data_IF_550830288974
#
_entry.id   IF_550830288974
#
_cell.length_a   1.000
_cell.length_b   1.000
_cell.length_c   1.000
_cell.angle_alpha   90.00
_cell.angle_beta   90.00
_cell.angle_gamma   90.00
#
_symmetry.space_group_name_H-M   'P 1'
#
loop_
_entity.id
_entity.type
_entity.pdbx_description
1 polymer ?
#
# COMPACT_ATOMS: atom_id res chain seq x y z
N UNK A 1 -28.17 82.50 -11.40
CA UNK A 1 -27.97 82.03 -10.36
C UNK A 1 -27.98 80.19 -10.57
N UNK A 2 -26.97 79.78 -10.85
CA UNK A 2 -26.85 78.53 -11.24
C UNK A 2 -26.01 77.63 -10.08
N UNK A 3 -27.09 76.29 -9.35
CA UNK A 3 -26.28 75.79 -8.20
C UNK A 3 -26.10 74.46 -8.83
N UNK A 4 -25.04 74.73 -8.42
CA UNK A 4 -24.01 73.38 -9.10
C UNK A 4 -24.53 71.65 -8.12
N UNK A 5 -24.68 70.88 -8.35
CA UNK A 5 -24.90 69.86 -7.19
C UNK A 5 -24.02 69.07 -7.91
N UNK A 6 -22.33 68.75 -6.96
CA UNK A 6 -21.34 67.71 -7.39
C UNK A 6 -22.09 66.19 -6.89
N UNK A 7 -22.17 64.91 -7.58
CA UNK A 7 -22.47 64.10 -7.08
C UNK A 7 -21.19 63.59 -6.77
N UNK A 8 -20.85 62.66 -5.32
CA UNK A 8 -19.84 61.96 -4.77
C UNK A 8 -20.38 60.18 -5.17
N UNK A 9 -19.12 60.15 -5.99
CA UNK A 9 -19.55 58.54 -6.44
C UNK A 9 -18.61 57.87 -5.54
N UNK A 10 -18.96 56.99 -3.94
CA UNK A 10 -18.59 56.05 -3.69
C UNK A 10 -17.80 54.93 -3.96
N UNK A 11 -16.95 54.80 -4.22
CA UNK A 11 -16.34 53.43 -4.70
C UNK A 11 -16.00 52.32 -3.70
N UNK A 12 -17.04 52.03 -3.68
CA UNK A 12 -16.12 50.59 -2.27
C UNK A 12 -15.16 49.74 -2.65
N UNK A 13 -14.54 49.44 -2.55
CA UNK A 13 -12.96 48.27 -2.78
C UNK A 13 -13.36 47.21 -1.91
N UNK A 14 -14.00 46.02 -2.62
CA UNK A 14 -14.31 45.09 -2.00
C UNK A 14 -12.87 44.06 -2.25
N UNK A 15 -12.28 44.13 -0.80
CA UNK A 15 -11.30 43.43 -0.89
C UNK A 15 -11.29 41.75 -0.69
N UNK A 16 -11.12 40.72 -2.13
CA UNK A 16 -11.64 39.38 -1.84
C UNK A 16 -10.25 38.74 -1.32
N UNK A 17 -10.03 38.55 -0.19
CA UNK A 17 -8.95 37.74 0.62
C UNK A 17 -9.15 36.14 0.07
N UNK A 18 -8.52 35.73 -1.29
CA UNK A 18 -8.47 34.49 -1.41
C UNK A 18 -7.75 33.58 -0.71
N UNK A 19 -8.04 33.01 0.49
CA UNK A 19 -7.52 32.03 1.29
C UNK A 19 -6.75 31.20 0.38
N UNK A 20 -5.37 30.87 0.03
CA UNK A 20 -5.00 29.77 -0.18
C UNK A 20 -5.04 28.78 0.97
N UNK A 21 -5.78 27.70 1.27
CA UNK A 21 -5.93 26.54 1.41
C UNK A 21 -4.69 25.51 1.23
N UNK A 22 -3.41 25.90 1.95
CA UNK A 22 -1.91 25.26 1.68
C UNK A 22 -2.56 23.52 2.25
N UNK A 23 -2.85 22.65 1.14
CA UNK A 23 -3.18 21.54 1.25
C UNK A 23 -1.90 20.86 2.17
N UNK A 24 -1.50 20.44 2.87
CA UNK A 24 -0.56 20.19 3.60
C UNK A 24 -0.31 18.51 2.95
N UNK A 25 1.02 18.51 2.22
CA UNK A 25 1.67 16.89 1.64
C UNK A 25 1.18 16.29 2.52
N UNK A 26 -0.05 14.75 1.87
CA UNK A 26 -0.02 13.48 2.77
C UNK A 26 1.21 13.07 2.59
N UNK A 27 2.23 12.88 3.78
CA UNK A 27 3.62 11.92 3.82
C UNK A 27 3.08 10.36 2.63
N UNK A 28 3.52 10.25 2.24
CA UNK A 28 3.06 8.89 1.66
C UNK A 28 4.01 8.07 2.66
N UNK A 29 3.51 6.83 3.39
CA UNK A 29 3.97 6.23 4.15
C UNK A 29 5.30 5.70 3.61
N UNK A 30 6.51 5.60 3.89
CA UNK A 30 7.60 5.41 3.33
C UNK A 30 8.07 3.87 3.19
N UNK A 31 8.36 3.16 2.26
CA UNK A 31 8.34 1.82 2.01
C UNK A 31 10.07 1.50 1.93
N UNK A 32 10.59 0.56 2.52
CA UNK A 32 12.22 0.31 2.37
C UNK A 32 11.96 -1.33 1.64
N UNK A 33 12.61 -1.54 0.48
CA UNK A 33 12.96 -2.80 0.32
C UNK A 33 14.42 -3.56 0.20
N UNK A 34 14.47 -4.66 0.93
CA UNK A 34 15.81 -5.33 0.48
C UNK A 34 16.16 -6.28 1.02
N UNK A 35 17.60 -6.76 1.67
CA UNK A 35 17.85 -8.22 2.29
C UNK A 35 18.17 -7.61 3.41
N UNK A 36 17.92 -8.41 4.62
CA UNK A 36 18.04 -8.04 6.02
C UNK A 36 19.83 -8.40 6.23
N UNK A 37 20.02 -7.87 6.72
CA UNK A 37 21.84 -8.21 6.68
C UNK A 37 22.19 -8.37 8.47
N UNK A 38 21.17 -7.67 9.35
CA UNK A 38 20.98 -7.87 10.67
C UNK A 38 20.37 -7.49 11.77
N UNK A 39 19.45 -7.87 12.58
CA UNK A 39 18.49 -8.04 13.44
C UNK A 39 19.08 -8.26 15.00
N UNK A 40 18.96 -7.09 15.75
CA UNK A 40 19.45 -7.02 16.99
C UNK A 40 19.11 -6.02 17.64
N UNK A 41 18.44 -6.63 18.72
CA UNK A 41 17.98 -5.28 20.10
C UNK A 41 16.93 -4.44 19.24
N UNK A 42 16.18 -5.25 18.85
CA UNK A 42 15.20 -4.16 18.05
C UNK A 42 15.44 -3.06 17.04
N UNK A 43 16.32 -3.41 16.55
CA UNK A 43 17.00 -2.50 15.37
C UNK A 43 17.21 -3.42 14.39
N UNK A 44 17.08 -3.12 13.37
CA UNK A 44 17.33 -4.14 11.74
C UNK A 44 18.25 -3.38 10.86
N UNK A 45 19.19 -4.06 9.78
CA UNK A 45 19.89 -3.34 9.36
C UNK A 45 19.55 -3.81 7.92
N UNK A 46 19.70 -3.29 6.63
CA UNK A 46 18.91 -4.18 5.76
C UNK A 46 19.59 -3.15 4.31
N UNK A 47 20.00 -4.06 3.92
CA UNK A 47 20.83 -3.60 1.84
C UNK A 47 19.99 -3.50 0.86
N UNK A 48 19.81 -2.05 0.87
CA UNK A 48 18.46 -1.71 -0.41
C UNK A 48 19.22 -1.92 -1.60
N UNK A 49 18.22 -2.47 -2.60
CA UNK A 49 18.57 -2.96 -4.07
C UNK A 49 19.78 -1.76 -4.41
N UNK A 50 20.44 -0.42 -4.27
CA UNK A 50 21.09 0.50 -4.58
C UNK A 50 22.36 0.06 -4.14
N UNK A 51 22.73 -0.84 -2.86
CA UNK A 51 23.31 -1.22 -1.97
C UNK A 51 23.67 -0.70 -1.12
N UNK A 52 23.00 0.17 -0.79
CA UNK A 52 22.88 1.54 0.78
C UNK A 52 22.19 0.17 2.19
N UNK A 53 23.13 0.46 2.99
CA UNK A 53 22.81 -0.12 4.26
C UNK A 53 22.19 0.55 4.96
N UNK A 54 20.77 0.46 4.92
CA UNK A 54 19.65 1.10 6.21
C UNK A 54 19.60 0.80 7.33
N UNK A 55 19.74 0.96 8.80
CA UNK A 55 19.37 0.35 10.15
C UNK A 55 18.24 1.48 10.49
N UNK A 56 17.16 0.33 10.94
CA UNK A 56 16.04 1.23 11.28
C UNK A 56 15.40 0.16 12.14
N UNK A 57 15.00 1.02 13.65
CA UNK A 57 14.40 0.64 14.87
C UNK A 57 13.02 -0.09 14.64
N UNK A 58 12.92 -1.23 14.97
CA UNK A 58 11.20 -1.58 15.05
C UNK A 58 10.27 -0.30 16.26
N UNK A 59 9.32 -0.01 15.45
CA UNK A 59 8.26 -0.24 17.08
C UNK A 59 7.78 -0.85 17.75
N UNK A 60 7.97 -0.71 19.14
CA UNK A 60 7.43 -1.45 19.92
C UNK A 60 6.17 -2.47 19.92
N UNK A 61 5.56 -1.97 19.37
CA UNK A 61 4.47 -3.01 18.13
C UNK A 61 4.35 -3.72 16.83
N UNK A 62 5.54 -3.26 16.64
CA UNK A 62 5.91 -3.33 14.97
C UNK A 62 5.47 -4.85 14.72
N UNK A 63 4.15 -4.69 13.48
CA UNK A 63 3.87 -6.14 13.03
C UNK A 63 5.11 -6.80 12.00
N UNK A 64 5.08 -7.98 12.76
CA UNK A 64 5.75 -8.96 11.73
C UNK A 64 5.17 -10.40 10.65
N UNK A 65 5.30 -10.14 9.44
CA UNK A 65 4.55 -10.44 8.44
C UNK A 65 5.30 -11.65 8.03
N UNK A 66 4.96 -12.95 7.42
CA UNK A 66 5.45 -14.14 6.96
C UNK A 66 5.63 -14.38 5.47
N UNK A 67 5.68 -14.16 4.15
CA UNK A 67 5.37 -14.15 2.90
C UNK A 67 5.75 -15.66 2.51
N UNK A 68 4.99 -16.56 2.16
CA UNK A 68 5.41 -17.50 1.53
C UNK A 68 4.50 -17.60 0.16
N UNK A 69 5.32 -18.40 -1.05
CA UNK A 69 4.37 -19.29 -2.16
C UNK A 69 3.50 -19.56 -2.27
N UNK A 70 2.18 -19.00 -2.86
CA UNK A 70 0.96 -19.63 -3.17
C UNK A 70 0.97 -19.67 -4.63
N UNK A 71 -0.24 -20.10 -4.57
CA UNK A 71 -0.77 -20.04 -6.25
C UNK A 71 -2.36 -19.70 -6.34
N UNK A 72 -2.95 -20.09 -7.25
CA UNK A 72 -3.99 -19.15 -7.74
C UNK A 72 -5.38 -19.88 -7.22
N UNK A 73 -5.03 -21.13 -6.85
CA UNK A 73 -6.10 -21.80 -6.09
C UNK A 73 -6.82 -21.40 -4.25
N UNK A 74 -5.72 -20.68 -4.04
CA UNK A 74 -5.86 -20.39 -2.70
C UNK A 74 -6.45 -18.74 -2.71
N UNK A 75 -6.68 -18.20 -3.96
CA UNK A 75 -7.88 -17.21 -4.45
C UNK A 75 -9.60 -17.85 -4.26
N UNK A 76 -9.93 -18.05 -3.45
CA UNK A 76 -11.37 -18.09 -3.12
C UNK A 76 -12.61 -17.06 -2.26
N UNK A 77 -13.59 -17.04 -3.39
CA UNK A 77 -14.92 -16.29 -2.16
C UNK A 77 -14.77 -16.59 -0.65
N UNK A 78 -14.96 -14.98 0.01
CA UNK A 78 -15.39 -15.75 0.76
C UNK A 78 -13.16 -15.13 1.53
N UNK A 79 -12.03 -15.09 1.36
CA UNK A 79 -11.02 -14.99 1.33
C UNK A 79 -10.57 -13.12 2.06
N UNK A 80 -9.51 -12.57 2.63
CA UNK A 80 -9.45 -11.73 3.00
C UNK A 80 -7.74 -11.88 1.99
N UNK A 81 -7.96 -10.77 1.08
CA UNK A 81 -6.83 -10.22 -0.17
C UNK A 81 -6.01 -9.11 -0.54
N UNK A 82 -5.13 -9.00 -0.33
CA UNK A 82 -4.57 -7.87 -1.04
C UNK A 82 -3.64 -7.83 -2.55
N UNK A 83 -4.19 -7.00 -3.29
CA UNK A 83 -3.66 -7.10 -4.76
C UNK A 83 -3.23 -5.70 -5.25
N UNK A 84 -2.13 -5.95 -5.74
CA UNK A 84 -1.61 -4.48 -6.30
C UNK A 84 -2.03 -4.72 -7.39
N UNK A 85 -2.63 -4.08 -8.35
CA UNK A 85 -3.34 -3.55 -9.48
C UNK A 85 -3.10 -2.76 -10.51
N UNK A 86 -2.22 -2.45 -11.52
CA UNK A 86 -2.46 -1.13 -12.40
C UNK A 86 -3.60 -1.23 -13.31
N UNK A 87 -4.27 0.10 -14.07
CA UNK A 87 -4.92 -0.22 -14.92
C UNK A 87 -4.28 0.01 -16.62
N UNK A 88 -4.63 -1.04 -17.05
CA UNK A 88 -4.46 -1.27 -18.46
C UNK A 88 -6.04 -1.42 -19.34
N UNK A 89 -6.38 -0.69 -20.04
CA UNK A 89 -7.46 -0.51 -21.21
C UNK A 89 -8.94 -0.59 -20.52
N UNK A 90 -8.72 0.55 -19.36
CA UNK A 90 -9.78 0.83 -18.32
C UNK A 90 -10.06 0.04 -17.33
N UNK A 91 -9.24 -1.09 -17.60
CA UNK A 91 -9.58 -2.38 -16.59
C UNK A 91 -8.17 -2.28 -15.28
N UNK A 92 -8.99 -3.04 -14.18
CA UNK A 92 -7.81 -3.06 -13.10
C UNK A 92 -7.30 -4.22 -13.43
N UNK A 93 -5.63 -4.58 -13.73
CA UNK A 93 -4.97 -6.21 -13.48
C UNK A 93 -4.35 -6.18 -12.84
N UNK A 94 -3.56 -7.47 -11.81
CA UNK A 94 -3.22 -7.48 -10.81
C UNK A 94 -1.59 -7.72 -11.56
N UNK A 95 -1.51 -7.39 -10.16
CA UNK A 95 0.38 -7.73 -10.57
C UNK A 95 0.96 -9.00 -9.61
N UNK A 96 0.22 -8.34 -8.48
CA UNK A 96 0.86 -9.51 -7.50
C UNK A 96 -0.76 -9.85 -6.40
N UNK A 97 -0.95 -10.75 -5.93
CA UNK A 97 -2.40 -11.32 -5.12
C UNK A 97 -1.38 -11.51 -3.34
N UNK A 98 -1.91 -10.97 -2.47
CA UNK A 98 -1.52 -12.00 -0.86
C UNK A 98 -2.55 -12.44 -0.39
N UNK A 99 -2.87 -13.23 -0.29
CA UNK A 99 -4.17 -14.00 0.34
C UNK A 99 -3.56 -14.02 1.93
N UNK A 100 -4.38 -13.50 2.41
CA UNK A 100 -4.21 -13.33 4.18
C UNK A 100 -4.66 -14.57 4.67
N UNK A 101 -4.25 -14.50 5.72
CA UNK A 101 -4.75 -15.65 7.33
C UNK A 101 -6.07 -15.00 7.53
N UNK A 102 -6.74 -15.65 7.93
CA UNK A 102 -7.76 -15.41 8.88
C UNK A 102 -7.58 -14.02 9.90
N UNK A 103 -6.45 -14.50 10.68
CA UNK A 103 -6.17 -13.54 11.66
C UNK A 103 -5.65 -12.25 11.19
N UNK A 104 -5.65 -11.67 9.92
CA UNK A 104 -5.38 -10.48 9.46
C UNK A 104 -6.28 -10.29 8.87
N UNK A 105 -7.28 -10.08 9.00
CA UNK A 105 -8.74 -10.17 7.79
C UNK A 105 -8.96 -8.82 8.76
N UNK A 106 -9.27 -7.99 7.68
CA UNK A 106 -9.14 -6.65 7.57
C UNK A 106 -7.72 -5.70 8.10
N UNK A 107 -6.67 -5.93 7.91
CA UNK A 107 -5.46 -5.38 7.73
C UNK A 107 -5.29 -4.51 6.66
N UNK A 108 -4.77 -3.33 6.95
CA UNK A 108 -4.94 -2.05 6.12
C UNK A 108 -6.21 -1.74 4.69
N UNK A 109 -7.81 -2.65 5.31
CA UNK A 109 -8.62 -2.82 4.56
C UNK A 109 -8.86 -1.19 4.00
N UNK A 110 -9.05 -1.30 2.02
CA UNK A 110 -9.11 -0.31 1.60
C UNK A 110 -8.58 -0.50 -0.01
N UNK A 111 -8.65 0.71 -0.77
CA UNK A 111 -8.23 1.11 -2.04
C UNK A 111 -7.23 2.66 -2.07
N UNK A 112 -6.48 1.85 -2.18
CA UNK A 112 -5.20 2.90 -1.91
C UNK A 112 -4.05 3.17 -3.57
N UNK A 113 -3.31 4.81 -3.78
CA UNK A 113 -2.05 4.80 -4.27
C UNK A 113 -1.41 3.82 -3.17
N UNK A 114 -0.30 3.00 -4.57
CA UNK A 114 0.83 2.27 -4.09
C UNK A 114 2.21 2.74 -4.77
N UNK A 115 3.37 1.74 -4.60
CA UNK A 115 4.72 2.02 -5.30
C UNK A 115 5.09 1.03 -5.06
N UNK A 116 4.86 0.32 -6.39
CA UNK A 116 5.30 -1.09 -6.02
C UNK A 116 6.59 -0.99 -7.67
N UNK A 117 5.71 0.01 -8.54
CA UNK A 117 6.65 0.22 -9.28
C UNK A 117 6.29 2.18 -9.81
N UNK A 118 7.20 1.88 -10.86
CA UNK A 118 7.49 3.97 -11.23
C UNK A 118 6.02 4.05 -12.11
N UNK A 119 4.69 3.05 -12.64
CA UNK A 119 3.72 3.86 -13.29
C UNK A 119 2.40 3.61 -11.94
N UNK A 120 1.41 4.48 -12.25
CA UNK A 120 0.48 4.67 -11.04
C UNK A 120 0.29 3.12 -10.66
N UNK A 121 -0.26 3.03 -9.54
CA UNK A 121 -0.78 1.78 -8.67
C UNK A 121 -1.70 1.90 -7.84
N UNK A 122 -2.35 1.03 -7.24
CA UNK A 122 -3.66 0.58 -6.17
C UNK A 122 -2.41 -0.75 -5.43
N UNK A 123 -2.87 -0.37 -4.48
CA UNK A 123 -3.20 -1.66 -3.56
C UNK A 123 -4.78 -1.55 -2.68
N UNK A 124 -5.07 -2.55 -3.14
CA UNK A 124 -6.58 -2.77 -2.46
C UNK A 124 -6.41 -4.24 -1.49
N UNK A 125 -6.80 -3.72 -0.20
CA UNK A 125 -6.95 -5.28 0.50
C UNK A 125 -8.53 -4.99 0.99
N UNK A 126 -9.27 -6.01 0.22
CA UNK A 126 -10.29 -6.44 1.09
C UNK A 126 -10.91 -7.74 0.67
N UNK A 127 -12.43 -8.09 0.87
CA UNK A 127 -12.62 -9.65 0.87
C UNK A 127 -13.19 -9.63 -0.30
N UNK A 128 -13.01 -10.95 -0.89
CA UNK A 128 -13.31 -11.48 -2.23
C UNK A 128 -15.17 -12.06 -2.41
N UNK A 129 -16.25 -11.07 -2.70
CA UNK A 129 -17.12 -11.78 -2.84
C UNK A 129 -17.90 -12.58 -3.76
N UNK A 130 -16.96 -12.67 -4.66
CA UNK A 130 -16.82 -13.74 -6.21
C UNK A 130 -16.02 -13.23 -6.71
N UNK A 131 -15.79 -14.96 -7.36
CA UNK A 131 -14.46 -15.51 -8.40
C UNK A 131 -15.60 -15.80 -9.44
N UNK A 132 -14.91 -15.26 -10.51
CA UNK A 132 -15.20 -15.65 -12.23
C UNK A 132 -14.05 -15.90 -12.87
N UNK A 133 -14.02 -17.56 -13.56
CA UNK A 133 -12.94 -17.73 -14.86
C UNK A 133 -13.47 -17.33 -15.71
N UNK A 134 -12.51 -16.15 -16.11
CA UNK A 134 -12.84 -15.83 -17.32
C UNK A 134 -11.59 -16.26 -18.73
N UNK A 135 -11.83 -17.13 -19.53
CA UNK A 135 -10.93 -17.76 -20.83
C UNK A 135 -9.80 -18.19 -19.33
N UNK A 136 -8.51 -17.63 -19.28
CA UNK A 136 -7.65 -18.45 -18.54
C UNK A 136 -7.32 -17.45 -17.04
N UNK A 137 -8.25 -16.39 -17.45
CA UNK A 137 -7.96 -15.17 -15.83
C UNK A 137 -8.92 -15.52 -14.77
N UNK A 138 -8.83 -14.96 -13.98
CA UNK A 138 -9.60 -14.95 -12.58
C UNK A 138 -10.42 -13.71 -12.61
N UNK A 139 -11.54 -13.29 -12.89
CA UNK A 139 -12.09 -11.71 -12.22
C UNK A 139 -12.03 -11.61 -11.08
N UNK A 140 -12.23 -11.15 -9.95
CA UNK A 140 -12.52 -11.08 -8.72
C UNK A 140 -13.49 -9.84 -8.66
N UNK A 141 -14.41 -9.89 -7.78
CA UNK A 141 -15.66 -8.46 -7.34
C UNK A 141 -14.89 -8.91 -5.60
N UNK A 142 -14.26 -7.33 -5.44
CA UNK A 142 -14.34 -6.97 -4.03
C UNK A 142 -14.52 -5.89 -3.18
N UNK A 143 -15.16 -6.73 -2.20
CA UNK A 143 -16.04 -5.63 -1.29
C UNK A 143 -14.85 -5.01 0.23
N UNK A 144 -14.59 -4.05 0.19
CA UNK A 144 -14.13 -3.27 1.55
C UNK A 144 -14.56 -2.02 1.84
N UNK A 145 -14.47 -1.44 2.76
CA UNK A 145 -15.04 -0.24 3.61
C UNK A 145 -14.65 1.02 2.33
N UNK A 146 -15.56 1.14 2.06
CA UNK A 146 -15.80 2.50 1.42
C UNK A 146 -16.04 2.13 0.10
N UNK A 147 -16.13 0.68 -0.15
CA UNK A 147 -16.07 0.77 -2.04
C UNK A 147 -15.93 -0.89 -2.29
N UNK A 148 -16.27 -0.95 -3.71
CA UNK A 148 -15.82 -2.27 -4.64
C UNK A 148 -15.08 -1.87 -5.39
N UNK A 149 -14.18 -3.14 -5.99
CA UNK A 149 -13.09 -3.11 -7.07
C UNK A 149 -13.88 -4.52 -7.58
N UNK A 150 -13.56 -4.67 -9.23
CA UNK A 150 -13.72 -5.42 -10.19
C UNK A 150 -12.17 -5.00 -10.51
N UNK A 151 -11.09 -7.05 -10.41
CA UNK A 151 -9.76 -6.84 -11.07
C UNK A 151 -9.54 -8.08 -11.39
N UNK A 152 -9.55 -7.74 -12.62
CA UNK A 152 -8.74 -8.82 -13.25
C UNK A 152 -7.26 -9.86 -13.11
N UNK A 153 -7.10 -10.90 -12.56
CA UNK A 153 -5.99 -11.96 -12.08
C UNK A 153 -5.74 -12.80 -13.04
N UNK A 154 -4.39 -12.00 -13.53
CA UNK A 154 -4.11 -12.82 -14.87
C UNK A 154 -2.87 -14.29 -14.54
N UNK A 155 -2.94 -14.99 -15.35
CA UNK A 155 -2.22 -16.23 -14.56
C UNK A 155 -0.35 -16.06 -14.58
N UNK A 156 0.11 -14.56 -15.12
CA UNK A 156 0.83 -14.82 -14.52
C UNK A 156 1.55 -13.45 -13.23
N UNK A 157 0.28 -13.26 -12.72
CA UNK A 157 0.12 -12.28 -11.54
C UNK A 157 0.94 -13.83 -10.57
N UNK A 158 1.56 -12.95 -9.82
CA UNK A 158 2.20 -13.57 -8.27
C UNK A 158 1.47 -13.58 -7.40
N UNK A 159 0.92 -15.04 -6.44
CA UNK A 159 0.36 -15.26 -6.02
C UNK A 159 1.22 -15.90 -4.44
N UNK A 160 0.92 -15.05 -3.73
CA UNK A 160 1.12 -15.72 -1.74
C UNK A 160 0.44 -15.91 -0.80
N UNK A 161 0.95 -16.36 -0.06
CA UNK A 161 -0.12 -16.43 1.42
C UNK A 161 0.75 -15.63 2.18
N UNK A 162 -0.13 -14.70 3.35
CA UNK A 162 0.31 -13.79 3.73
C UNK A 162 -0.23 -13.99 5.53
N UNK A 163 0.96 -14.08 6.53
CA UNK A 163 0.72 -14.44 7.83
C UNK A 163 1.61 -13.34 8.99
N UNK A 164 1.38 -13.91 9.93
CA UNK A 164 1.73 -13.03 11.14
C UNK A 164 3.51 -14.18 11.20
N UNK A 165 4.30 -13.60 11.42
CA UNK A 165 5.61 -13.95 11.51
C UNK A 165 5.95 -14.26 13.49
N UNK A 166 6.35 -14.83 14.01
CA UNK A 166 7.34 -14.83 15.14
C UNK A 166 8.59 -14.01 14.63
N UNK A 167 9.57 -13.77 15.81
CA UNK A 167 10.66 -12.51 15.71
C UNK A 167 11.74 -13.66 15.01
N UNK A 168 11.80 -15.09 15.16
CA UNK A 168 12.94 -15.50 14.60
C UNK A 168 13.05 -15.54 13.60
N UNK A 169 12.13 -15.26 12.30
CA UNK A 169 12.00 -14.96 11.04
C UNK A 169 12.44 -14.16 10.81
N UNK A 170 13.34 -13.03 11.68
CA UNK A 170 13.77 -11.87 10.88
C UNK A 170 15.60 -12.42 10.93
N UNK A 171 15.69 -13.53 9.77
CA UNK A 171 16.78 -13.81 10.07
C UNK A 171 17.88 -13.26 8.85
N UNK A 172 19.12 -13.42 9.11
CA UNK A 172 20.25 -12.67 8.00
C UNK A 172 20.38 -13.04 6.88
N UNK A 173 20.06 -13.09 5.57
CA UNK A 173 19.85 -13.56 4.37
C UNK A 173 18.69 -13.00 3.66
N UNK A 174 17.34 -12.90 4.52
CA UNK A 174 16.06 -12.25 4.27
C UNK A 174 15.42 -11.82 3.05
N UNK A 175 14.75 -11.45 2.11
CA UNK A 175 14.48 -10.00 1.43
C UNK A 175 13.03 -10.03 2.54
N UNK A 176 13.03 -8.73 2.62
CA UNK A 176 12.59 -8.10 3.57
C UNK A 176 11.13 -6.63 2.77
N UNK A 177 10.53 -6.12 3.14
CA UNK A 177 9.81 -5.54 2.58
C UNK A 177 9.07 -4.50 4.09
N UNK A 178 9.31 -3.29 4.38
CA UNK A 178 9.47 -2.30 5.30
C UNK A 178 8.58 -1.34 5.29
N UNK A 179 7.71 -0.98 6.10
CA UNK A 179 6.52 0.17 6.05
C UNK A 179 6.81 0.56 7.39
N UNK A 180 7.27 1.91 7.00
CA UNK A 180 7.76 3.41 8.23
C UNK A 180 6.30 3.48 8.87
N UNK A 181 6.53 3.77 9.94
CA UNK A 181 5.33 4.43 10.77
C UNK A 181 5.47 6.11 10.04
N UNK A 182 4.36 6.77 10.32
CA UNK A 182 4.04 7.97 9.48
C UNK A 182 5.01 9.43 9.61
N UNK A 183 5.88 9.59 10.37
CA UNK A 183 6.72 9.95 10.47
C UNK A 183 8.07 9.73 10.45
N UNK A 184 8.28 8.49 9.62
CA UNK A 184 9.68 7.72 9.07
C UNK A 184 10.47 7.21 10.17
N UNK A 185 10.02 7.71 11.46
CA UNK A 185 11.47 7.00 12.59
C UNK A 185 11.77 5.95 12.76
N UNK A 186 10.78 5.39 12.60
CA UNK A 186 10.60 3.45 13.27
C UNK A 186 9.86 2.67 11.91
N UNK A 187 10.26 1.24 11.93
CA UNK A 187 9.61 0.31 11.02
C UNK A 187 8.00 -0.19 11.72
N UNK A 188 6.61 0.56 11.39
CA UNK A 188 5.72 -0.45 12.08
C UNK A 188 5.23 -1.54 11.36
N UNK A 189 5.62 -2.45 10.35
CA UNK A 189 5.63 -3.17 10.16
C UNK A 189 6.93 -3.76 9.53
N UNK A 190 7.37 -5.56 9.00
CA UNK A 190 8.24 -5.81 8.55
C UNK A 190 7.59 -6.98 7.65
N UNK A 191 7.70 -7.10 6.71
CA UNK A 191 7.02 -8.27 5.92
C UNK A 191 8.37 -9.09 5.06
N UNK A 192 8.73 -10.39 6.03
CA UNK A 192 9.83 -11.74 5.53
C UNK A 192 9.51 -12.23 4.43
N UNK A 193 10.34 -12.92 3.46
CA UNK A 193 10.26 -13.24 2.54
C UNK A 193 10.65 -14.78 3.18
N UNK A 194 9.80 -15.50 2.82
CA UNK A 194 10.25 -17.14 2.97
C UNK A 194 11.58 -17.13 2.64
N UNK A 195 12.00 -18.51 2.51
CA UNK A 195 13.55 -19.23 2.22
C UNK A 195 13.29 -18.93 0.69
N UNK A 196 13.99 -18.32 -0.07
CA UNK A 196 13.67 -17.89 -1.82
C UNK A 196 12.52 -17.46 -2.32
N UNK A 197 12.01 -16.70 -1.62
CA UNK A 197 10.52 -15.67 -1.55
C UNK A 197 10.92 -14.54 -1.74
N UNK A 198 10.99 -13.22 -2.51
CA UNK A 198 10.84 -11.98 -2.33
C UNK A 198 9.33 -11.67 -1.82
N UNK A 199 9.25 -10.79 -1.01
CA UNK A 199 7.85 -10.17 -0.60
C UNK A 199 7.72 -9.22 -2.10
N UNK A 200 6.43 -9.75 -2.73
CA UNK A 200 6.30 -9.04 -4.08
C UNK A 200 4.88 -8.09 -3.77
N UNK A 201 6.08 -6.72 -2.70
CA UNK A 201 5.12 -5.46 -2.30
C UNK A 201 6.00 -4.13 -2.94
#
# INVERSE_FOLDING_TARGET
>A
MLMSRSLWVSIAAATVVFALLLAAPAFAQAHIRGTLTAAIDGTISVQTAKGETVSIKLANDAGLFLVTKSDMSAIQTGKFVGITSFEEDGKRVAREVHVFDESLRGLAEGHYPWDLESKPNMMTNANISKVEEVGTDRVLMLNYKGGEQTITIPTSATVVAFDKAPADQLAVGRKVFIVMNKDGSEAAAVVIGAEGVKPPM
#
